data_IF_952333027459
#
_entry.id   IF_952333027459
#
_cell.length_a   1.000
_cell.length_b   1.000
_cell.length_c   1.000
_cell.angle_alpha   90.00
_cell.angle_beta   90.00
_cell.angle_gamma   90.00
#
_symmetry.space_group_name_H-M   'P 1'
#
loop_
_entity.id
_entity.type
_entity.pdbx_description
1 polymer ?
#
# COMPACT_ATOMS: atom_id res chain seq x y z
N UNK A 1 12.15 42.06 3.67
CA UNK A 1 11.37 42.43 3.03
C UNK A 1 11.88 41.55 1.20
N UNK A 2 11.69 40.53 0.96
CA UNK A 2 12.21 40.49 -0.33
C UNK A 2 10.82 39.37 -0.73
N UNK A 3 10.65 40.11 -1.81
CA UNK A 3 9.13 38.93 -2.20
C UNK A 3 9.51 38.11 -2.77
N UNK A 4 8.69 36.40 -2.74
CA UNK A 4 8.51 35.55 -3.39
C UNK A 4 7.36 35.73 -4.29
N UNK A 5 7.35 35.86 -6.15
CA UNK A 5 6.04 36.09 -6.59
C UNK A 5 6.23 34.30 -6.82
N UNK A 6 4.77 33.94 -6.91
CA UNK A 6 3.90 33.30 -7.55
C UNK A 6 4.26 32.81 -9.10
N UNK A 7 4.83 31.69 -9.47
CA UNK A 7 4.31 32.00 -10.96
C UNK A 7 3.68 30.73 -11.12
N UNK A 8 2.63 30.62 -11.84
CA UNK A 8 1.72 29.70 -12.27
C UNK A 8 1.36 29.27 -13.62
N UNK A 9 1.71 27.90 -13.68
CA UNK A 9 1.30 27.17 -14.73
C UNK A 9 0.13 26.75 -15.53
N UNK A 10 -0.31 27.61 -16.45
CA UNK A 10 -1.35 27.37 -17.14
C UNK A 10 -0.56 26.22 -18.84
N UNK A 11 -1.14 24.96 -19.23
CA UNK A 11 -1.05 24.37 -19.97
C UNK A 11 -2.27 24.41 -20.74
N UNK A 12 -2.41 25.16 -21.79
CA UNK A 12 -2.70 24.62 -23.46
C UNK A 12 -3.29 23.33 -23.97
N UNK A 13 -4.38 23.20 -24.26
CA UNK A 13 -5.48 22.75 -25.23
C UNK A 13 -4.89 22.60 -26.62
N UNK A 14 -4.85 21.40 -27.08
CA UNK A 14 -4.99 21.34 -28.78
C UNK A 14 -5.61 19.78 -28.95
N UNK A 15 -6.23 20.25 -29.99
CA UNK A 15 -6.98 19.38 -30.47
C UNK A 15 -6.74 18.95 -31.51
N UNK A 16 -7.21 17.47 -32.60
CA UNK A 16 -7.15 16.67 -34.06
C UNK A 16 -6.72 15.91 -33.81
N UNK A 17 -6.83 14.66 -34.22
CA UNK A 17 -6.41 13.85 -35.23
C UNK A 17 -7.40 12.63 -35.50
N UNK A 18 -8.43 12.16 -36.70
CA UNK A 18 -9.32 11.57 -36.79
C UNK A 18 -9.05 10.24 -37.46
N UNK A 19 -9.49 8.70 -37.38
CA UNK A 19 -10.20 7.86 -37.81
C UNK A 19 -9.40 7.06 -38.82
N UNK A 20 -10.27 5.42 -38.49
CA UNK A 20 -10.24 4.85 -39.64
C UNK A 20 -9.02 3.39 -40.03
N UNK A 21 -9.62 2.32 -40.20
CA UNK A 21 -10.73 1.40 -39.97
C UNK A 21 -10.35 0.02 -40.34
N UNK A 22 -11.02 -1.18 -39.89
CA UNK A 22 -10.91 -2.37 -40.57
C UNK A 22 -10.27 -3.23 -41.36
N UNK A 23 -10.36 -4.40 -41.54
CA UNK A 23 -9.77 -5.70 -42.24
C UNK A 23 -10.30 -7.42 -41.54
N UNK A 24 -11.52 -8.00 -41.65
CA UNK A 24 -12.29 -9.25 -41.70
C UNK A 24 -11.11 -10.57 -42.15
N UNK A 25 -11.40 -10.84 -41.79
CA UNK A 25 -10.86 -12.78 -43.04
C UNK A 25 -11.16 -14.01 -42.00
N UNK A 26 -12.55 -14.75 -42.48
CA UNK A 26 -13.20 -15.52 -41.73
C UNK A 26 -12.12 -17.44 -41.94
N UNK A 27 -12.96 -18.16 -41.17
CA UNK A 27 -13.55 -19.45 -41.18
C UNK A 27 -12.13 -20.45 -40.46
N UNK A 28 -12.72 -22.00 -40.04
CA UNK A 28 -14.22 -22.30 -40.03
C UNK A 28 -13.05 -23.65 -38.52
N UNK A 29 -13.81 -24.47 -38.13
CA UNK A 29 -13.72 -25.35 -36.71
C UNK A 29 -13.09 -26.30 -37.31
N UNK A 30 -12.57 -27.36 -36.47
CA UNK A 30 -12.00 -28.57 -36.17
C UNK A 30 -11.87 -28.94 -34.41
N UNK A 31 -13.01 -29.98 -34.20
CA UNK A 31 -13.51 -30.32 -32.95
C UNK A 31 -12.62 -31.58 -32.86
N UNK A 32 -11.73 -31.68 -31.97
CA UNK A 32 -11.51 -33.57 -31.23
C UNK A 32 -10.49 -33.08 -29.87
N UNK A 33 -11.75 -33.61 -28.86
CA UNK A 33 -10.86 -35.06 -28.06
C UNK A 33 -10.26 -34.45 -26.65
N UNK A 34 -11.02 -34.20 -26.02
CA UNK A 34 -10.44 -34.87 -24.46
C UNK A 34 -9.92 -35.83 -24.13
N UNK A 35 -8.05 -35.40 -23.45
CA UNK A 35 -7.48 -36.82 -22.79
C UNK A 35 -6.85 -36.00 -21.49
N UNK A 36 -7.78 -36.14 -20.19
CA UNK A 36 -6.31 -36.14 -19.15
C UNK A 36 -6.10 -37.34 -18.73
N UNK A 37 -4.60 -36.89 -18.18
CA UNK A 37 -3.57 -38.56 -17.80
C UNK A 37 -3.93 -38.50 -16.02
N UNK A 38 -4.87 -39.28 -15.48
CA UNK A 38 -5.17 -39.43 -13.94
C UNK A 38 -3.40 -39.79 -13.68
N UNK A 39 -3.90 -39.49 -12.29
CA UNK A 39 -3.07 -39.17 -11.73
C UNK A 39 -2.74 -40.85 -10.90
N UNK A 40 -1.27 -41.43 -10.38
CA UNK A 40 -1.98 -42.88 -9.70
C UNK A 40 -0.71 -43.01 -8.67
N UNK A 41 -0.93 -43.19 -7.62
CA UNK A 41 -0.14 -43.10 -6.21
C UNK A 41 -0.25 -44.87 -6.64
N UNK A 42 1.23 -45.39 -6.03
CA UNK A 42 1.85 -46.78 -6.03
C UNK A 42 3.40 -46.35 -4.87
N UNK A 43 2.70 -47.51 -3.82
CA UNK A 43 3.67 -47.71 -2.45
C UNK A 43 4.69 -48.16 -2.66
N UNK A 44 5.27 -47.68 -2.54
CA UNK A 44 6.92 -48.84 -2.69
C UNK A 44 7.68 -48.47 -1.46
N UNK A 45 7.81 -49.35 -0.87
CA UNK A 45 8.70 -49.44 0.65
C UNK A 45 10.07 -49.44 0.28
N UNK A 46 10.39 -48.60 1.66
CA UNK A 46 11.85 -48.36 1.82
C UNK A 46 12.40 -49.51 2.09
N UNK A 47 14.02 -49.46 1.46
CA UNK A 47 15.42 -50.10 2.21
C UNK A 47 16.17 -49.12 2.99
N UNK A 48 16.19 -49.36 4.19
CA UNK A 48 17.56 -48.31 5.37
C UNK A 48 18.53 -48.10 5.11
N UNK A 49 18.88 -47.20 5.01
CA UNK A 49 20.45 -46.72 5.30
C UNK A 49 20.78 -45.84 6.58
N UNK A 50 21.54 -45.94 7.63
CA UNK A 50 21.78 -45.48 8.65
C UNK A 50 22.64 -44.29 8.51
N UNK A 51 21.87 -43.42 8.49
CA UNK A 51 22.70 -42.00 8.10
C UNK A 51 22.03 -40.42 9.02
N UNK A 52 23.04 -40.52 9.55
CA UNK A 52 22.66 -39.26 10.72
C UNK A 52 21.76 -38.20 10.45
N UNK A 53 21.11 -38.27 12.16
CA UNK A 53 20.51 -37.70 13.02
C UNK A 53 21.13 -35.50 12.24
N UNK A 54 19.98 -35.18 11.06
CA UNK A 54 20.49 -34.05 11.28
C UNK A 54 19.74 -33.64 11.94
N UNK A 55 19.64 -32.74 12.68
CA UNK A 55 18.88 -32.04 13.62
C UNK A 55 17.96 -31.15 12.69
N UNK A 56 16.88 -31.70 12.89
CA UNK A 56 15.73 -31.00 12.07
C UNK A 56 15.72 -29.48 12.89
N UNK A 57 16.27 -28.93 12.43
CA UNK A 57 16.15 -26.92 12.76
C UNK A 57 14.31 -26.69 12.62
N UNK A 58 13.87 -26.69 13.98
CA UNK A 58 12.61 -26.36 13.65
C UNK A 58 12.74 -24.93 13.27
N UNK A 59 11.36 -24.42 11.86
CA UNK A 59 11.64 -23.69 11.11
C UNK A 59 11.01 -22.46 12.50
N UNK A 60 11.71 -21.17 12.22
CA UNK A 60 11.29 -20.09 13.15
C UNK A 60 10.01 -20.35 13.05
N UNK A 61 9.12 -20.26 14.47
CA UNK A 61 7.86 -19.89 14.59
C UNK A 61 7.54 -18.69 14.58
N UNK A 62 6.88 -18.31 13.34
CA UNK A 62 5.77 -17.39 12.82
C UNK A 62 5.05 -17.16 13.87
N UNK A 63 5.45 -16.94 14.89
CA UNK A 63 5.30 -15.75 16.43
C UNK A 63 4.60 -14.41 15.73
N UNK A 64 3.04 -14.26 15.85
CA UNK A 64 2.41 -12.78 15.13
C UNK A 64 3.45 -11.52 16.18
N UNK A 65 4.12 -10.50 15.36
CA UNK A 65 5.65 -9.91 16.18
C UNK A 65 4.32 -9.18 16.49
N UNK A 66 4.04 -9.09 17.52
CA UNK A 66 3.42 -8.18 18.52
C UNK A 66 3.77 -6.76 18.43
N UNK A 67 3.63 -5.77 18.02
CA UNK A 67 4.24 -4.89 17.98
C UNK A 67 4.24 -4.27 19.74
N UNK A 68 4.93 -4.46 20.28
CA UNK A 68 5.57 -3.92 22.10
C UNK A 68 5.82 -2.50 21.88
N UNK A 69 5.22 -1.30 22.90
CA UNK A 69 5.64 -0.32 23.53
C UNK A 69 7.52 -0.54 23.52
N UNK A 70 7.98 -1.36 23.75
CA UNK A 70 9.66 -1.65 23.61
C UNK A 70 10.13 -1.61 22.26
N UNK A 71 9.59 -2.28 21.35
CA UNK A 71 9.84 -2.26 20.20
C UNK A 71 9.47 -0.58 19.58
N UNK A 72 8.96 0.64 20.34
CA UNK A 72 8.67 1.35 19.55
C UNK A 72 9.56 2.50 20.34
N UNK A 73 10.04 2.12 21.51
CA UNK A 73 10.80 2.80 22.75
C UNK A 73 12.56 3.44 22.25
N UNK A 74 12.59 3.17 21.50
CA UNK A 74 14.06 3.19 20.58
C UNK A 74 13.95 4.91 20.06
N UNK A 75 14.83 5.63 20.40
CA UNK A 75 14.18 6.58 19.47
C UNK A 75 15.31 7.01 17.78
N UNK A 76 13.83 7.44 17.11
CA UNK A 76 14.34 7.57 15.56
C UNK A 76 15.94 8.08 15.28
N UNK A 77 16.83 7.39 14.05
CA UNK A 77 17.93 7.71 14.35
C UNK A 77 17.85 8.99 13.09
N UNK A 78 18.07 10.00 14.02
CA UNK A 78 17.76 11.52 13.03
C UNK A 78 19.10 11.95 12.49
N UNK A 79 20.21 10.66 12.67
CA UNK A 79 21.15 10.80 11.43
C UNK A 79 21.11 10.30 10.03
N UNK A 80 19.84 9.96 9.85
CA UNK A 80 19.33 8.86 8.65
C UNK A 80 19.02 10.72 7.87
N UNK A 81 18.22 9.80 6.55
CA UNK A 81 17.76 10.62 5.76
C UNK A 81 16.20 10.11 6.13
N UNK A 82 15.67 10.76 5.72
CA UNK A 82 13.66 10.79 6.02
C UNK A 82 13.36 9.39 5.42
N UNK A 83 13.94 8.82 4.59
CA UNK A 83 13.81 7.58 3.74
C UNK A 83 14.80 6.37 4.26
N UNK A 84 15.62 6.53 5.00
CA UNK A 84 16.07 5.68 5.80
C UNK A 84 15.20 5.07 7.33
N UNK A 85 14.90 6.61 7.78
CA UNK A 85 14.21 6.47 8.95
C UNK A 85 13.22 5.84 8.75
N UNK A 86 12.13 6.44 7.86
CA UNK A 86 10.65 5.48 7.75
C UNK A 86 11.38 3.95 7.29
N UNK A 87 12.26 3.64 6.72
CA UNK A 87 12.51 2.41 6.94
C UNK A 87 12.61 1.78 8.08
N UNK A 88 13.78 2.02 8.49
CA UNK A 88 14.10 1.88 9.94
C UNK A 88 13.08 1.39 10.81
N UNK A 89 12.08 2.26 10.84
CA UNK A 89 10.85 2.37 11.63
C UNK A 89 10.09 1.12 10.94
N UNK A 90 9.40 1.20 9.75
CA UNK A 90 8.65 0.25 9.17
C UNK A 90 9.61 -1.53 9.62
N UNK A 91 10.47 -1.45 9.42
CA UNK A 91 11.11 -3.21 9.86
C UNK A 91 10.99 -3.25 11.05
N UNK A 92 10.75 -2.37 11.90
CA UNK A 92 10.80 -2.51 13.33
C UNK A 92 9.81 -2.71 13.83
N UNK A 93 8.47 -2.49 13.30
CA UNK A 93 7.12 -2.49 13.42
C UNK A 93 6.77 -3.53 12.64
N UNK A 94 7.45 -4.64 12.42
CA UNK A 94 7.05 -5.94 11.44
C UNK A 94 6.59 -5.51 9.69
N UNK A 95 7.00 -4.55 8.98
CA UNK A 95 6.85 -4.52 7.99
C UNK A 95 8.08 -5.28 6.62
N UNK A 96 7.72 -5.73 5.82
CA UNK A 96 8.08 -6.27 4.46
C UNK A 96 9.92 -5.55 3.66
N UNK A 97 10.60 -6.34 3.83
CA UNK A 97 11.53 -5.63 2.93
C UNK A 97 11.27 -5.33 1.33
N UNK A 98 10.54 -5.98 1.11
CA UNK A 98 9.76 -6.21 -0.17
C UNK A 98 8.26 -4.95 -0.58
N UNK A 99 8.65 -4.06 -1.39
CA UNK A 99 7.16 -3.75 -1.95
C UNK A 99 6.91 -3.90 -2.91
N UNK A 100 5.19 -4.41 -2.93
CA UNK A 100 4.53 -4.74 -3.83
C UNK A 100 3.00 -3.53 -3.80
N UNK A 101 2.42 -3.18 -5.38
CA UNK A 101 1.27 -2.44 -5.00
C UNK A 101 0.44 -2.88 -4.65
N UNK A 102 -0.28 -2.69 -3.69
CA UNK A 102 -0.37 -0.52 -3.51
C UNK A 102 0.39 -0.68 -2.50
N UNK A 103 1.22 -0.79 -1.79
CA UNK A 103 2.61 -0.74 -0.68
C UNK A 103 3.65 -0.42 -1.16
N UNK A 104 4.11 1.00 -1.95
CA UNK A 104 5.43 1.00 -2.64
C UNK A 104 6.42 1.75 -1.73
N UNK A 105 6.47 1.44 -0.66
CA UNK A 105 7.25 1.88 0.25
C UNK A 105 7.00 1.94 1.60
N UNK A 106 8.33 2.23 2.85
CA UNK A 106 7.72 2.29 3.97
C UNK A 106 6.41 3.62 4.36
N UNK A 107 5.39 3.14 4.94
CA UNK A 107 4.64 4.45 4.67
C UNK A 107 4.23 5.12 3.46
N UNK A 108 4.16 4.53 2.37
CA UNK A 108 4.05 4.59 0.94
C UNK A 108 2.85 4.25 0.49
N UNK A 109 1.95 4.47 0.06
CA UNK A 109 0.65 3.59 -0.82
C UNK A 109 0.38 4.19 -2.41
N UNK A 110 0.25 3.95 -3.14
CA UNK A 110 -0.21 4.39 -4.56
C UNK A 110 -1.94 3.84 -4.37
N UNK A 111 -2.12 4.89 -4.84
CA UNK A 111 -3.80 5.14 -5.46
C UNK A 111 -4.35 4.25 -6.41
N UNK A 112 -5.40 3.63 -6.55
CA UNK A 112 -5.83 2.86 -7.09
C UNK A 112 -6.42 3.50 -8.45
N UNK A 113 -5.97 3.11 -10.03
CA UNK A 113 -6.49 4.46 -10.83
C UNK A 113 -8.63 4.64 -10.81
N UNK A 114 -9.03 3.73 -10.11
CA UNK A 114 -10.59 3.63 -10.30
C UNK A 114 -11.04 4.69 -9.01
N UNK A 115 -10.14 5.06 -8.08
CA UNK A 115 -10.09 5.89 -6.99
C UNK A 115 -9.38 7.28 -6.95
N UNK A 116 -9.55 7.82 -7.95
CA UNK A 116 -8.50 9.38 -8.03
C UNK A 116 -8.89 9.90 -6.57
N UNK A 117 -7.55 10.83 -6.45
CA UNK A 117 -7.48 11.38 -4.94
C UNK A 117 -8.41 12.75 -4.57
N UNK A 118 -9.01 13.26 -6.00
CA UNK A 118 -9.97 14.63 -5.45
C UNK A 118 -10.98 13.95 -5.07
N UNK A 119 -11.76 12.62 -5.53
CA UNK A 119 -13.12 12.18 -4.39
C UNK A 119 -12.74 11.69 -3.27
N UNK A 120 -11.71 10.48 -2.95
CA UNK A 120 -11.01 9.64 -2.24
C UNK A 120 -10.63 10.51 -1.03
N UNK A 121 -9.80 11.70 -1.13
CA UNK A 121 -8.99 12.03 -0.63
C UNK A 121 -8.73 13.08 0.05
N UNK A 122 -8.66 14.51 -1.51
CA UNK A 122 -8.47 15.90 -0.79
C UNK A 122 -9.87 16.43 -0.50
N UNK A 123 -10.88 15.86 -1.07
CA UNK A 123 -12.64 16.12 -1.29
C UNK A 123 -12.39 17.81 -2.36
N UNK A 124 -13.84 18.31 -2.74
CA UNK A 124 -13.84 19.55 -3.22
C UNK A 124 -12.69 20.69 -2.61
N UNK A 125 -12.21 21.99 -3.11
CA UNK A 125 -11.69 22.56 -2.35
C UNK A 125 -11.01 21.95 -1.51
N UNK A 126 -9.57 21.06 -1.30
CA UNK A 126 -9.41 20.27 -0.33
C UNK A 126 -9.97 20.12 0.84
N UNK A 127 -11.00 20.22 0.86
CA UNK A 127 -11.68 20.27 2.76
C UNK A 127 -11.72 19.47 3.09
N UNK A 128 -11.73 18.20 2.70
CA UNK A 128 -11.18 16.71 3.15
C UNK A 128 -10.20 16.92 3.58
N UNK A 129 -8.98 17.47 2.84
CA UNK A 129 -7.46 17.17 2.81
C UNK A 129 -7.27 18.24 4.62
N UNK A 130 -8.06 19.53 4.46
CA UNK A 130 -7.97 20.35 5.45
C UNK A 130 -8.59 19.26 6.66
N UNK A 131 -9.08 19.34 6.41
CA UNK A 131 -10.00 18.53 7.95
C UNK A 131 -9.23 17.30 8.60
N UNK A 132 -8.72 16.47 7.86
CA UNK A 132 -7.42 15.07 7.99
C UNK A 132 -6.13 15.78 8.72
N UNK A 133 -5.67 16.88 7.96
CA UNK A 133 -4.69 17.61 8.37
C UNK A 133 -4.52 18.34 9.64
N UNK A 134 -5.50 19.26 9.92
CA UNK A 134 -6.07 20.03 11.01
C UNK A 134 -6.81 19.66 12.26
N UNK A 135 -7.83 18.55 12.01
CA UNK A 135 -8.49 17.89 12.58
C UNK A 135 -8.48 16.59 13.28
N UNK A 136 -7.75 15.61 12.14
CA UNK A 136 -8.04 14.21 12.73
C UNK A 136 -6.33 13.30 12.31
N UNK A 137 -5.86 14.39 12.40
CA UNK A 137 -4.10 13.91 12.35
C UNK A 137 -3.70 14.04 13.71
N UNK A 138 -3.13 13.43 14.26
CA UNK A 138 -2.33 14.09 15.13
C UNK A 138 -1.26 14.74 14.83
N UNK A 139 -0.72 15.95 15.71
CA UNK A 139 0.28 16.71 15.89
C UNK A 139 1.58 16.24 15.37
N UNK A 140 1.90 15.12 15.33
CA UNK A 140 3.11 14.64 15.28
C UNK A 140 3.44 13.81 13.68
N UNK A 141 2.05 13.93 13.19
CA UNK A 141 2.18 13.31 11.60
C UNK A 141 2.30 14.42 10.95
N UNK A 142 2.11 13.87 9.72
CA UNK A 142 2.05 14.82 8.53
C UNK A 142 1.74 13.75 7.61
N UNK A 143 0.82 14.10 6.53
CA UNK A 143 0.62 13.30 5.49
C UNK A 143 0.07 13.90 4.04
N UNK A 144 1.50 13.52 3.01
CA UNK A 144 1.91 14.40 1.94
C UNK A 144 1.07 13.07 1.19
N UNK A 145 0.75 14.03 -0.29
CA UNK A 145 0.35 13.66 -1.30
C UNK A 145 1.32 14.03 -2.56
N UNK A 146 1.30 12.65 -3.43
CA UNK A 146 2.69 13.21 -4.63
C UNK A 146 1.61 13.00 -5.55
N UNK A 147 1.92 13.56 -6.52
CA UNK A 147 1.80 13.34 -8.21
C UNK A 147 2.73 13.01 -9.23
N UNK A 148 3.11 11.71 -9.21
CA UNK A 148 4.15 11.64 -10.22
C UNK A 148 4.06 10.82 -11.65
N UNK A 149 4.70 11.52 -12.32
CA UNK A 149 4.30 11.09 -13.66
C UNK A 149 5.03 9.68 -13.99
N UNK A 150 3.93 8.39 -14.77
CA UNK A 150 4.81 7.39 -14.86
C UNK A 150 5.66 7.73 -16.22
N UNK A 151 6.43 6.65 -16.00
CA UNK A 151 7.41 6.52 -17.58
C UNK A 151 6.75 5.99 -18.57
N UNK A 152 5.22 5.46 -18.77
CA UNK A 152 4.24 4.87 -20.14
C UNK A 152 4.47 5.27 -20.96
N UNK A 153 4.19 4.93 -22.14
CA UNK A 153 3.62 6.06 -23.33
C UNK A 153 2.35 6.73 -23.19
N UNK A 154 1.37 6.28 -22.16
CA UNK A 154 0.49 7.02 -22.20
C UNK A 154 0.97 7.81 -20.83
N UNK A 155 -0.18 9.21 -20.61
CA UNK A 155 0.02 10.53 -19.80
C UNK A 155 -0.89 9.54 -18.70
N UNK A 156 -0.13 8.51 -18.04
CA UNK A 156 -0.73 7.81 -16.90
C UNK A 156 0.22 8.88 -15.74
N UNK A 157 -0.32 8.81 -14.52
CA UNK A 157 0.33 9.55 -13.16
C UNK A 157 -0.10 8.78 -12.03
N UNK A 158 1.26 8.79 -11.16
CA UNK A 158 1.00 7.69 -9.94
C UNK A 158 0.36 8.69 -8.85
N UNK A 159 -0.50 8.05 -8.21
CA UNK A 159 -1.59 8.90 -7.06
C UNK A 159 -0.49 8.52 -5.62
N UNK A 160 0.44 9.13 -5.21
CA UNK A 160 1.07 8.50 -3.79
C UNK A 160 1.01 9.39 -2.59
N UNK A 161 0.35 8.60 -1.72
CA UNK A 161 0.24 8.86 -0.12
C UNK A 161 1.33 8.40 0.64
N UNK A 162 2.12 9.50 1.19
CA UNK A 162 2.82 9.15 2.35
C UNK A 162 2.53 9.57 3.83
N UNK A 163 1.92 8.49 4.52
CA UNK A 163 1.92 8.84 5.64
C UNK A 163 3.64 9.34 6.47
N UNK A 164 4.30 10.51 7.10
CA UNK A 164 5.16 10.15 8.15
C UNK A 164 4.93 11.26 9.09
N UNK A 165 6.06 11.79 9.56
CA UNK A 165 6.22 12.72 11.04
C UNK A 165 5.86 14.09 10.31
N UNK A 166 5.55 14.99 11.01
CA UNK A 166 5.70 16.64 10.92
C UNK A 166 6.91 16.61 11.55
N UNK A 167 7.32 18.24 10.69
CA UNK A 167 8.68 18.60 10.82
C UNK A 167 9.01 18.72 12.50
N UNK A 168 10.38 18.55 12.75
CA UNK A 168 10.75 18.09 14.02
C UNK A 168 9.82 17.21 15.24
N UNK A 169 8.96 16.34 14.17
CA UNK A 169 8.38 15.17 15.48
C UNK A 169 8.95 13.83 15.05
N UNK A 170 8.93 13.10 15.80
CA UNK A 170 8.72 11.83 15.65
C UNK A 170 10.25 10.86 16.67
N UNK A 171 10.73 11.45 17.32
CA UNK A 171 11.76 11.68 18.30
C UNK A 171 11.17 10.86 19.76
N UNK A 172 10.10 10.95 19.73
CA UNK A 172 9.05 10.46 20.80
C UNK A 172 8.09 9.46 20.75
N UNK A 173 8.03 8.62 21.45
CA UNK A 173 7.38 7.21 21.47
C UNK A 173 5.86 6.95 21.18
N UNK A 174 5.51 8.35 21.42
CA UNK A 174 3.87 8.56 20.86
C UNK A 174 3.79 9.07 19.54
N UNK A 175 4.53 9.84 19.07
CA UNK A 175 4.51 10.10 17.45
C UNK A 175 4.62 8.43 16.69
N UNK A 176 5.46 7.29 16.70
CA UNK A 176 5.72 6.29 16.72
C UNK A 176 4.36 5.60 16.63
N UNK A 177 3.52 5.61 17.74
CA UNK A 177 2.63 4.56 17.91
C UNK A 177 1.69 5.34 16.96
N UNK A 178 1.31 6.52 16.80
CA UNK A 178 -0.26 6.93 16.72
C UNK A 178 0.51 7.08 14.72
N UNK A 179 1.72 7.00 14.40
CA UNK A 179 2.15 6.69 12.87
C UNK A 179 1.49 5.37 12.68
N UNK A 180 1.72 4.52 13.43
CA UNK A 180 1.85 2.74 13.26
C UNK A 180 0.35 2.80 12.98
N UNK A 181 -0.26 3.42 14.25
CA UNK A 181 -1.88 3.22 14.49
C UNK A 181 -2.89 4.01 13.37
N UNK A 182 -3.20 4.99 12.34
CA UNK A 182 -2.68 6.00 11.30
C UNK A 182 -2.52 4.92 10.08
N UNK A 183 -1.56 4.63 10.25
CA UNK A 183 -1.23 3.99 8.76
C UNK A 183 -1.90 2.39 9.09
N UNK A 184 -2.38 1.56 10.17
CA UNK A 184 -3.60 1.15 9.91
C UNK A 184 -4.56 1.27 9.54
N UNK A 185 -4.93 2.47 9.85
CA UNK A 185 -6.26 2.99 9.63
C UNK A 185 -6.68 2.96 7.77
N UNK A 186 -5.48 4.07 7.59
CA UNK A 186 -5.11 4.39 6.24
C UNK A 186 -5.07 3.22 5.08
N UNK A 187 -4.54 1.83 5.68
CA UNK A 187 -4.83 0.24 4.69
C UNK A 187 -5.96 -0.02 4.42
N UNK A 188 -6.53 -0.04 6.27
CA UNK A 188 -8.37 -0.86 6.27
C UNK A 188 -8.83 -0.02 5.25
N UNK A 189 -8.92 1.56 4.83
CA UNK A 189 -9.54 2.30 4.13
C UNK A 189 -9.05 1.81 2.96
N UNK A 190 -8.22 1.77 2.39
CA UNK A 190 -7.87 1.39 1.10
C UNK A 190 -8.58 0.24 0.87
N UNK A 191 -7.88 -0.71 2.02
CA UNK A 191 -9.03 -2.22 1.56
C UNK A 191 -10.43 -1.73 1.46
N UNK A 192 -11.36 -1.30 2.11
CA UNK A 192 -12.50 -0.90 1.87
C UNK A 192 -13.11 -0.22 0.10
N UNK A 193 -11.73 0.55 -0.11
CA UNK A 193 -11.88 0.93 -1.35
C UNK A 193 -11.97 0.07 -2.03
N UNK A 194 -11.14 -1.00 -2.22
CA UNK A 194 -11.03 -2.15 -3.46
C UNK A 194 -11.77 -2.73 -3.14
N UNK A 195 -12.76 -2.83 -2.09
CA UNK A 195 -14.02 -3.61 -1.77
C UNK A 195 -15.19 -2.71 -3.08
N UNK A 196 -15.34 -1.69 -3.05
CA UNK A 196 -16.04 -0.36 -4.52
C UNK A 196 -16.69 -0.09 -2.76
N UNK A 197 -16.60 0.14 -2.12
CA UNK A 197 -17.15 0.99 -1.32
C UNK A 197 -16.56 2.96 -1.48
N UNK A 198 -17.28 3.73 -1.79
CA UNK A 198 -16.99 5.17 -1.80
C UNK A 198 -16.79 5.49 -0.35
N UNK A 199 -15.91 5.24 0.11
CA UNK A 199 -15.60 5.76 1.55
C UNK A 199 -14.59 6.74 1.30
N UNK A 200 -14.33 7.56 1.64
CA UNK A 200 -13.30 9.02 1.56
C UNK A 200 -12.15 8.69 2.70
N UNK A 201 -11.15 9.10 2.68
CA UNK A 201 -10.64 8.81 3.66
C UNK A 201 -10.44 9.55 4.78
N UNK A 202 -11.61 10.95 4.89
CA UNK A 202 -11.55 11.75 5.49
C UNK A 202 -12.82 11.24 6.35
N UNK A 203 -14.00 10.33 6.06
CA UNK A 203 -14.67 9.75 6.39
C UNK A 203 -14.24 8.74 7.52
N UNK A 204 -13.50 7.70 7.13
CA UNK A 204 -12.82 6.54 7.77
C UNK A 204 -12.15 6.72 8.45
N UNK A 205 -11.33 8.07 8.91
CA UNK A 205 -10.46 8.42 9.94
C UNK A 205 -11.46 9.10 10.82
N UNK A 206 -12.05 9.80 10.57
CA UNK A 206 -13.17 9.98 11.69
C UNK A 206 -14.30 9.22 12.34
N UNK A 207 -14.59 8.34 11.38
CA UNK A 207 -15.00 6.78 12.41
C UNK A 207 -13.69 6.14 13.40
N UNK A 208 -13.06 6.16 12.71
CA UNK A 208 -11.56 5.51 13.60
C UNK A 208 -11.28 6.20 14.53
N UNK A 209 -10.91 6.93 14.36
CA UNK A 209 -10.60 7.78 15.71
C UNK A 209 -11.96 8.21 17.02
N UNK A 210 -13.09 8.04 16.45
CA UNK A 210 -13.47 8.56 17.58
C UNK A 210 -14.62 6.64 18.18
N UNK A 211 -14.14 5.48 17.11
CA UNK A 211 -14.14 4.25 17.68
C UNK A 211 -12.88 3.96 18.29
N UNK A 212 -11.78 4.68 18.93
CA UNK A 212 -10.82 4.05 19.11
C UNK A 212 -10.70 3.39 20.34
N UNK A 213 -10.84 2.31 20.32
CA UNK A 213 -10.14 1.00 21.42
C UNK A 213 -9.71 -0.02 20.86
N UNK A 214 -8.79 0.43 19.70
CA UNK A 214 -8.46 -0.75 18.68
C UNK A 214 -7.02 -0.94 19.43
N UNK A 215 -6.26 -2.25 19.29
CA UNK A 215 -4.76 -2.30 19.58
C UNK A 215 -4.22 -2.30 18.57
N UNK A 216 -2.94 -1.68 18.96
CA UNK A 216 -1.66 -1.77 17.78
C UNK A 216 -1.39 -3.34 17.46
N UNK A 217 -1.58 -3.09 15.89
CA UNK A 217 -1.45 -4.31 14.90
C UNK A 217 0.08 -4.15 14.29
N UNK A 218 0.89 -5.25 14.07
CA UNK A 218 2.02 -5.20 13.25
C UNK A 218 1.42 -4.43 11.65
N UNK A 219 2.31 -3.68 11.51
CA UNK A 219 2.10 -2.97 9.81
C UNK A 219 1.99 -3.56 8.72
N UNK A 220 2.63 -5.45 8.90
CA UNK A 220 1.94 -6.27 7.88
C UNK A 220 0.36 -6.85 8.27
N UNK A 221 0.06 -6.01 8.79
CA UNK A 221 -1.61 -6.88 9.37
C UNK A 221 -2.25 -6.56 8.33
N UNK A 222 -3.18 -7.06 8.28
CA UNK A 222 -4.29 -6.98 6.90
C UNK A 222 -3.70 -6.26 5.26
N UNK A 223 -2.32 -6.64 5.21
CA UNK A 223 -2.06 -6.45 3.94
C UNK A 223 -2.44 -7.64 2.82
N UNK A 224 -2.12 -9.05 3.47
CA UNK A 224 -2.65 -9.41 2.70
C UNK A 224 -4.40 -9.63 1.49
N UNK A 225 -4.83 -9.17 2.66
CA UNK A 225 -6.28 -9.10 1.96
C UNK A 225 -6.35 -7.37 0.69
N UNK A 226 -5.45 -6.62 1.11
CA UNK A 226 -5.34 -5.34 0.62
C UNK A 226 -4.00 -6.03 -0.96
N UNK A 227 -3.72 -6.67 -0.55
CA UNK A 227 -2.79 -7.20 -1.75
C UNK A 227 -3.40 -8.62 -3.04
N UNK A 228 -4.16 -8.99 -2.36
CA UNK A 228 -5.52 -10.06 -2.74
C UNK A 228 -6.28 -8.90 -3.81
N UNK A 229 -6.94 -8.40 -3.11
CA UNK A 229 -7.92 -7.35 -3.71
C UNK A 229 -7.58 -6.48 -4.67
N UNK A 230 -6.01 -6.05 -4.58
CA UNK A 230 -5.25 -5.16 -5.68
C UNK A 230 -4.81 -6.31 -6.50
N UNK A 231 -4.38 -7.61 -6.80
CA UNK A 231 -4.01 -8.19 -7.86
C UNK A 231 -5.62 -9.06 -8.36
N UNK A 232 -6.63 -9.11 -8.01
CA UNK A 232 -8.06 -8.70 -8.64
C UNK A 232 -8.54 -8.00 -9.39
N UNK A 233 -8.14 -6.77 -9.11
CA UNK A 233 -8.56 -5.44 -9.73
C UNK A 233 -7.70 -5.24 -10.62
N UNK A 234 -6.27 -5.16 -10.35
CA UNK A 234 -5.46 -5.08 -11.73
C UNK A 234 -4.98 -5.84 -12.70
N UNK A 235 -5.87 -6.76 -12.84
CA UNK A 235 -6.35 -8.31 -14.02
C UNK A 235 -4.55 -8.85 -13.83
N UNK A 236 -3.82 -8.46 -12.60
CA UNK A 236 -3.10 -9.56 -12.94
C UNK A 236 -2.84 -10.76 -12.72
N UNK A 237 -3.48 -11.86 -13.67
CA UNK A 237 -3.47 -13.29 -13.37
C UNK A 237 -1.95 -13.72 -13.62
N UNK A 238 -1.33 -14.59 -12.73
CA UNK A 238 0.14 -15.40 -13.13
C UNK A 238 0.16 -16.06 -14.44
#
# INVERSE_FOLDING_TARGET
>A
MSDMQCESAEYGSNKDAKQSAEGSGDGHPIESTLQEPRLSLTPTTEPSHPGIAVEASEPPSLRPLEITVETLSRPLPLVLSEHQQRQWLWERVGGERTFRAPIIGPFQMKLPPFAPFNSFVTGPDFDDLKEITNELLPRGLALTLEITKTNSRHEDFDEVLTLWFAKDCGDKIYDQVELVRFWGYMTEWLSTVYHGEPATLCDHLGEAVVSANRNLEPVSANLDDLYSSHRRLSGSED
#
